data_IF_210861659129
#
_entry.id   IF_210861659129
#
_cell.length_a   1.000
_cell.length_b   1.000
_cell.length_c   1.000
_cell.angle_alpha   90.00
_cell.angle_beta   90.00
_cell.angle_gamma   90.00
#
_symmetry.space_group_name_H-M   'P 1'
#
loop_
_entity.id
_entity.type
_entity.pdbx_description
1 polymer ?
#
# COMPACT_ATOMS: atom_id res chain seq x y z
N UNK A 1 -5.78 -8.93 -13.72
CA UNK A 1 -5.18 -8.60 -14.86
C UNK A 1 -3.22 -8.14 -14.40
N UNK A 2 -2.85 -8.29 -15.36
CA UNK A 2 -0.96 -7.67 -15.53
C UNK A 2 -0.85 -6.38 -14.97
N UNK A 3 -2.27 -6.11 -15.89
CA UNK A 3 -2.09 -3.92 -15.06
C UNK A 3 -2.66 -4.00 -14.02
N UNK A 4 -3.01 -4.67 -12.75
CA UNK A 4 -3.65 -4.49 -11.81
C UNK A 4 -2.65 -4.70 -10.34
N UNK A 5 -1.93 -5.77 -10.78
CA UNK A 5 -1.28 -6.29 -9.75
C UNK A 5 0.35 -6.40 -10.45
N UNK A 6 1.88 -5.77 -9.92
CA UNK A 6 2.54 -6.10 -10.26
C UNK A 6 3.73 -6.67 -9.40
N UNK A 7 4.60 -7.24 -9.40
CA UNK A 7 5.54 -8.00 -8.95
C UNK A 7 6.05 -8.10 -7.33
N UNK A 8 6.40 -6.56 -7.12
CA UNK A 8 6.67 -6.13 -5.45
C UNK A 8 5.33 -6.02 -4.60
N UNK A 9 4.27 -5.65 -5.27
CA UNK A 9 2.87 -5.37 -4.49
C UNK A 9 3.52 -4.81 -3.22
N UNK A 10 4.54 -3.75 -3.24
CA UNK A 10 4.52 -3.22 -2.00
C UNK A 10 3.53 -1.86 -1.49
N UNK A 11 3.14 -2.50 -0.13
CA UNK A 11 1.79 -1.23 -0.21
C UNK A 11 2.64 0.11 0.12
N UNK A 12 1.67 0.83 -0.30
CA UNK A 12 2.22 2.42 -0.97
C UNK A 12 0.80 2.80 -1.10
N UNK A 13 0.77 3.81 -0.08
CA UNK A 13 -0.92 4.65 -0.03
C UNK A 13 -0.74 5.56 -1.17
N UNK A 14 0.75 5.99 -1.90
CA UNK A 14 0.88 6.72 -2.86
C UNK A 14 0.08 6.40 -4.24
N UNK A 15 0.23 5.27 -4.08
CA UNK A 15 -0.01 4.33 -5.80
C UNK A 15 -1.43 4.07 -5.75
N UNK A 16 -2.36 4.25 -6.41
CA UNK A 16 -3.84 3.71 -6.23
C UNK A 16 -3.34 2.59 -7.49
N UNK A 17 -4.48 1.61 -6.98
CA UNK A 17 -5.07 0.26 -8.09
C UNK A 17 -5.59 1.17 -8.94
N UNK A 18 -5.81 0.71 -10.40
CA UNK A 18 -6.95 1.46 -11.07
C UNK A 18 -8.12 1.51 -11.04
N UNK A 19 -8.85 0.70 -9.76
CA UNK A 19 -10.35 1.11 -9.59
C UNK A 19 -10.35 1.45 -8.47
N UNK A 20 -9.52 1.76 -7.23
CA UNK A 20 -9.50 2.41 -6.28
C UNK A 20 -8.61 3.31 -5.51
N UNK A 21 -8.64 3.92 -5.10
CA UNK A 21 -7.95 4.13 -4.11
C UNK A 21 -7.02 3.41 -3.02
N UNK A 22 -5.85 3.45 -2.59
CA UNK A 22 -5.32 2.81 -1.57
C UNK A 22 -4.51 3.69 -0.53
N UNK A 23 -4.89 5.19 -0.58
CA UNK A 23 -4.55 6.03 0.28
C UNK A 23 -5.29 5.86 2.04
N UNK A 24 -6.44 5.08 2.10
CA UNK A 24 -7.09 4.34 3.42
C UNK A 24 -7.48 3.42 2.95
N UNK A 25 -7.97 2.41 4.27
CA UNK A 25 -7.84 0.96 4.48
C UNK A 25 -9.14 1.03 5.63
N UNK A 26 -9.69 0.39 5.86
CA UNK A 26 -10.93 -0.41 6.84
C UNK A 26 -10.29 -1.53 7.63
N UNK A 27 -9.93 -1.23 8.78
CA UNK A 27 -9.53 -1.98 9.82
C UNK A 27 -10.94 -3.45 10.32
N UNK A 28 -10.88 -4.73 10.18
CA UNK A 28 -11.36 -5.76 10.06
C UNK A 28 -11.33 -5.51 11.92
N UNK A 29 -12.85 -5.45 12.31
CA UNK A 29 -12.81 -5.38 13.68
C UNK A 29 -12.75 -4.32 14.58
N UNK A 30 -12.99 -3.26 13.81
CA UNK A 30 -13.00 -1.59 14.46
C UNK A 30 -14.54 -1.76 14.28
N UNK A 31 -15.39 -2.62 14.68
CA UNK A 31 -17.18 -2.08 15.03
C UNK A 31 -17.80 -1.79 13.62
N UNK A 32 -19.17 -2.19 13.73
CA UNK A 32 -20.09 -1.88 12.59
C UNK A 32 -19.91 -0.07 12.31
N UNK A 33 -19.50 0.64 12.88
CA UNK A 33 -18.81 2.18 12.86
C UNK A 33 -17.12 2.30 12.65
N UNK A 34 -16.43 1.16 12.03
CA UNK A 34 -15.37 1.60 11.90
C UNK A 34 -15.24 2.57 10.79
N UNK A 35 -14.32 3.55 11.52
CA UNK A 35 -13.54 4.55 10.43
C UNK A 35 -12.70 4.12 9.73
N UNK A 36 -12.58 4.59 8.39
CA UNK A 36 -11.46 3.84 7.87
C UNK A 36 -9.89 4.80 8.33
N UNK A 37 -9.27 4.72 8.04
CA UNK A 37 -8.02 4.92 8.95
C UNK A 37 -7.04 5.02 7.59
N UNK A 38 -5.71 6.14 7.45
CA UNK A 38 -4.94 6.26 6.77
C UNK A 38 -4.08 4.96 6.35
N UNK A 39 -3.58 4.58 5.17
CA UNK A 39 -2.61 3.22 4.76
C UNK A 39 -0.97 4.03 5.32
N UNK A 40 -0.61 2.93 6.06
CA UNK A 40 0.66 3.34 6.06
C UNK A 40 1.74 2.84 4.69
N UNK A 41 2.66 3.69 4.71
CA UNK A 41 4.11 3.26 3.77
C UNK A 41 4.11 1.71 4.28
N UNK A 42 4.65 0.74 3.47
CA UNK A 42 4.99 -0.52 3.72
C UNK A 42 4.09 -1.17 4.62
N UNK A 43 2.95 -1.01 5.03
CA UNK A 43 1.99 -0.99 6.15
C UNK A 43 2.91 -0.90 7.56
N UNK A 44 3.85 0.39 7.70
CA UNK A 44 4.14 0.65 8.68
C UNK A 44 5.12 -0.18 9.11
N UNK A 45 6.19 -0.75 8.37
CA UNK A 45 7.37 -1.14 8.39
C UNK A 45 8.51 -0.46 7.42
N UNK A 46 8.02 0.74 6.91
CA UNK A 46 9.18 1.49 6.23
C UNK A 46 10.75 1.38 6.61
N UNK A 47 11.07 1.54 8.37
CA UNK A 47 12.38 1.76 8.54
C UNK A 47 12.95 0.28 8.86
N UNK A 48 12.17 -0.72 8.25
CA UNK A 48 12.79 -2.19 8.33
C UNK A 48 12.92 -2.46 6.90
N UNK A 49 12.47 -2.36 6.03
CA UNK A 49 12.30 -2.67 5.07
C UNK A 49 12.69 -2.13 3.70
N UNK A 50 12.61 -0.63 3.55
CA UNK A 50 12.84 0.85 2.82
C UNK A 50 14.36 0.55 2.31
N UNK A 51 15.04 -0.39 3.06
CA UNK A 51 16.69 0.23 2.80
C UNK A 51 16.80 -1.41 1.92
N UNK A 52 15.90 -2.14 0.99
CA UNK A 52 15.83 -3.41 0.40
C UNK A 52 15.58 -2.90 -1.07
N UNK A 53 14.79 -1.36 -1.11
CA UNK A 53 14.01 -0.91 -2.34
C UNK A 53 14.66 0.35 -2.42
N UNK A 54 15.95 1.15 -1.68
CA UNK A 54 15.88 2.36 -1.20
C UNK A 54 16.18 2.87 -2.86
N UNK A 55 16.96 1.91 -4.17
CA UNK A 55 17.54 2.01 -5.38
C UNK A 55 16.34 2.01 -6.40
N UNK A 56 15.70 1.64 -6.22
CA UNK A 56 14.27 0.80 -7.20
C UNK A 56 13.00 2.17 -7.11
N UNK A 57 12.72 2.42 -8.22
CA UNK A 57 11.32 3.01 -8.50
C UNK A 57 10.12 2.17 -7.89
N UNK A 58 9.64 2.55 -7.35
CA UNK A 58 8.28 1.68 -6.34
C UNK A 58 7.30 1.92 -7.69
N UNK A 59 7.71 3.18 -8.17
CA UNK A 59 6.23 3.40 -8.84
C UNK A 59 6.33 2.99 -10.42
N UNK A 60 7.20 2.27 -10.86
CA UNK A 60 7.88 1.24 -11.68
C UNK A 60 7.26 -0.18 -12.20
N UNK A 61 7.43 -0.21 -10.67
CA UNK A 61 7.17 -1.87 -10.53
C UNK A 61 6.31 -2.53 -9.33
N UNK A 62 5.03 -1.31 -9.53
CA UNK A 62 3.77 -1.76 -8.25
C UNK A 62 2.84 -2.89 -9.29
#
# INVERSE_FOLDING_TARGET
APNEYGFYANVNPEVDHPLWSQATERVIGSGLFGKRQPTLMFNGYADQVAGLYSDLDLRRFF
#
